data_IF_367885820556
#
_entry.id   IF_367885820556
#
_cell.length_a   1.000
_cell.length_b   1.000
_cell.length_c   1.000
_cell.angle_alpha   90.00
_cell.angle_beta   90.00
_cell.angle_gamma   90.00
#
_symmetry.space_group_name_H-M   'P 1'
#
loop_
_entity.id
_entity.type
_entity.pdbx_description
1 polymer ?
#
# COMPACT_ATOMS: atom_id res chain seq x y z
N UNK A 1 -15.08 14.99 -9.00
CA UNK A 1 -16.00 13.98 -8.96
C UNK A 1 -16.97 13.87 -7.47
N UNK A 2 -18.17 13.98 -7.77
CA UNK A 2 -19.07 13.74 -6.39
C UNK A 2 -18.28 13.49 -4.94
N UNK A 3 -18.97 14.29 -4.21
CA UNK A 3 -18.72 13.63 -2.68
C UNK A 3 -19.11 11.95 -2.21
N UNK A 4 -18.52 11.42 -0.83
CA UNK A 4 -18.54 10.18 -0.80
C UNK A 4 -19.64 10.72 0.35
N UNK A 5 -20.60 9.05 0.52
CA UNK A 5 -21.65 9.30 1.77
C UNK A 5 -21.17 8.39 2.51
N UNK A 6 -21.93 8.54 4.13
CA UNK A 6 -22.18 7.43 4.88
C UNK A 6 -23.35 7.76 5.19
N UNK A 7 -23.91 6.43 5.77
CA UNK A 7 -25.05 6.51 6.81
C UNK A 7 -25.85 5.22 6.34
N UNK A 8 -27.02 5.71 7.06
CA UNK A 8 -27.98 4.14 6.39
C UNK A 8 -28.71 4.23 4.91
N UNK A 9 -28.84 5.00 4.20
CA UNK A 9 -29.42 5.44 2.97
C UNK A 9 -28.57 5.88 1.97
N UNK A 10 -27.09 5.12 1.36
CA UNK A 10 -26.80 5.85 1.00
C UNK A 10 -26.85 5.89 -0.60
N UNK A 11 -26.60 6.74 -1.96
CA UNK A 11 -26.74 5.86 -3.02
C UNK A 11 -25.04 5.99 -4.05
N UNK A 12 -24.83 5.10 -4.20
CA UNK A 12 -24.24 5.18 -4.88
C UNK A 12 -23.63 6.28 -6.46
N UNK A 13 -22.61 6.59 -6.48
CA UNK A 13 -22.53 7.74 -7.66
C UNK A 13 -22.47 6.91 -9.32
N UNK A 14 -23.13 7.41 -10.11
CA UNK A 14 -23.09 6.86 -11.41
C UNK A 14 -21.48 7.00 -11.90
N UNK A 15 -20.55 5.87 -11.99
CA UNK A 15 -19.37 6.39 -12.57
C UNK A 15 -18.87 6.92 -14.22
N UNK A 16 -19.85 6.63 -14.58
CA UNK A 16 -20.18 7.08 -16.66
C UNK A 16 -20.61 8.11 -16.17
N UNK A 17 -21.29 9.17 -15.58
CA UNK A 17 -21.65 10.54 -15.35
C UNK A 17 -20.46 11.34 -15.48
N UNK A 18 -19.28 11.33 -15.11
CA UNK A 18 -17.70 11.81 -15.20
C UNK A 18 -16.92 10.89 -15.66
N UNK A 19 -16.32 11.66 -17.08
CA UNK A 19 -15.49 11.36 -17.61
C UNK A 19 -13.93 11.10 -16.51
N UNK A 20 -13.08 10.00 -17.66
CA UNK A 20 -11.62 9.61 -16.63
C UNK A 20 -10.76 10.44 -18.11
N UNK A 21 -10.72 11.65 -17.65
CA UNK A 21 -9.49 12.40 -19.02
C UNK A 21 -8.52 13.08 -18.50
N UNK A 22 -6.90 12.81 -19.45
CA UNK A 22 -5.73 13.08 -18.67
C UNK A 22 -5.50 14.27 -19.87
N UNK A 23 -4.23 15.43 -19.79
CA UNK A 23 -3.68 16.27 -20.51
C UNK A 23 -1.81 16.18 -20.28
N UNK A 24 -1.75 15.75 -21.25
CA UNK A 24 0.11 15.53 -20.89
C UNK A 24 0.96 16.15 -21.62
N UNK A 25 2.13 16.71 -21.09
CA UNK A 25 3.10 17.02 -22.66
C UNK A 25 4.68 17.12 -21.25
N UNK A 26 5.61 17.32 -22.21
CA UNK A 26 6.96 17.34 -21.36
C UNK A 26 7.27 18.84 -21.20
N UNK A 27 6.35 19.22 -21.27
CA UNK A 27 6.68 20.87 -20.53
C UNK A 27 4.89 21.66 -20.21
N UNK A 28 5.54 22.01 -19.12
CA UNK A 28 3.93 23.00 -18.18
C UNK A 28 2.76 23.40 -19.49
N UNK A 29 3.12 24.31 -20.74
CA UNK A 29 2.05 24.69 -21.38
C UNK A 29 3.11 23.87 -23.23
N UNK A 30 2.26 23.39 -24.20
CA UNK A 30 0.79 23.20 -24.24
C UNK A 30 0.85 21.81 -24.15
N UNK A 31 -0.35 21.56 -23.27
CA UNK A 31 -0.24 19.84 -23.31
C UNK A 31 -0.72 19.05 -24.29
N UNK A 32 -0.04 18.34 -25.45
CA UNK A 32 -0.79 18.31 -26.41
C UNK A 32 -1.43 16.84 -26.42
N UNK A 33 -0.92 16.19 -25.39
CA UNK A 33 -1.45 14.85 -25.54
C UNK A 33 -2.45 14.50 -24.38
N UNK A 34 -3.45 13.56 -25.08
CA UNK A 34 -4.37 12.89 -23.87
C UNK A 34 -4.64 11.54 -23.73
N UNK A 35 -5.05 10.90 -22.45
CA UNK A 35 -5.19 9.81 -22.04
C UNK A 35 -6.93 9.57 -21.55
N UNK A 36 -7.12 8.57 -21.92
CA UNK A 36 -8.87 8.24 -21.21
C UNK A 36 -8.29 7.41 -20.29
N UNK A 37 -8.85 7.38 -19.05
CA UNK A 37 -9.12 6.83 -17.75
C UNK A 37 -10.33 5.42 -17.94
N UNK A 38 -10.79 4.76 -16.85
CA UNK A 38 -12.30 4.43 -16.30
C UNK A 38 -12.43 4.80 -15.17
N UNK A 39 -13.76 4.74 -14.41
CA UNK A 39 -14.52 5.36 -13.17
C UNK A 39 -14.79 4.49 -12.81
N UNK A 40 -14.65 4.46 -11.70
CA UNK A 40 -15.47 3.15 -10.68
C UNK A 40 -16.31 3.88 -9.50
N UNK A 41 -16.91 3.19 -8.44
CA UNK A 41 -17.26 3.56 -7.04
C UNK A 41 -17.24 2.27 -6.59
N UNK A 42 -16.52 2.40 -5.08
CA UNK A 42 -17.03 1.44 -4.34
C UNK A 42 -18.04 1.82 -3.06
N UNK A 43 -18.93 0.87 -2.48
CA UNK A 43 -18.96 0.64 -1.43
C UNK A 43 -19.10 -0.22 -0.18
N UNK A 44 -18.93 0.09 0.66
CA UNK A 44 -18.97 -0.92 2.02
C UNK A 44 -19.98 -1.12 2.64
N UNK A 45 -20.66 -2.29 2.81
CA UNK A 45 -22.27 -2.60 3.30
C UNK A 45 -22.04 -3.57 4.37
N UNK A 46 -22.97 -2.92 5.74
CA UNK A 46 -23.35 -3.48 6.98
C UNK A 46 -24.54 -4.25 7.36
N UNK A 47 -24.95 -5.41 6.76
CA UNK A 47 -26.18 -5.91 6.96
C UNK A 47 -26.81 -5.83 8.44
N UNK A 48 -26.25 -5.18 9.39
CA UNK A 48 -26.63 -5.09 10.73
C UNK A 48 -26.99 -3.88 11.46
N UNK A 49 -28.40 -4.08 12.09
CA UNK A 49 -28.55 -3.01 12.61
C UNK A 49 -28.14 -2.11 13.73
N UNK A 50 -27.91 -0.36 13.71
CA UNK A 50 -27.37 0.21 13.86
C UNK A 50 -25.91 0.48 13.50
N UNK A 51 -24.99 -0.36 11.90
CA UNK A 51 -24.26 0.17 11.62
C UNK A 51 -24.47 1.35 10.38
N UNK A 52 -23.66 2.25 9.87
CA UNK A 52 -23.81 3.07 8.95
C UNK A 52 -23.24 2.28 7.70
N UNK A 53 -23.59 2.63 6.51
CA UNK A 53 -22.95 1.90 5.48
C UNK A 53 -21.74 3.21 4.73
N UNK A 54 -20.47 3.04 3.68
CA UNK A 54 -20.28 3.69 2.98
C UNK A 54 -20.40 3.40 1.15
N UNK A 55 -20.14 4.39 0.39
CA UNK A 55 -19.90 4.72 -1.15
C UNK A 55 -18.92 6.04 -1.27
N UNK A 56 -18.31 5.64 -1.87
CA UNK A 56 -17.27 6.10 -1.96
C UNK A 56 -17.45 7.07 -3.51
N UNK A 57 -16.92 8.67 -3.34
CA UNK A 57 -16.74 9.57 -4.44
C UNK A 57 -16.32 8.81 -5.77
N UNK A 58 -16.42 9.19 -7.17
CA UNK A 58 -16.34 8.46 -8.22
C UNK A 58 -14.40 8.68 -8.19
N UNK A 59 -13.98 7.36 -8.34
CA UNK A 59 -12.43 7.14 -8.68
C UNK A 59 -11.83 6.99 -9.66
N UNK A 60 -10.99 7.98 -10.23
CA UNK A 60 -10.60 7.41 -11.38
C UNK A 60 -9.07 7.22 -12.11
N UNK A 61 -9.39 6.09 -12.64
CA UNK A 61 -8.33 5.30 -12.84
C UNK A 61 -8.01 5.56 -14.11
N UNK A 62 -7.18 6.49 -14.65
CA UNK A 62 -6.26 6.63 -15.89
C UNK A 62 -4.93 6.21 -15.66
N UNK A 63 -4.37 5.15 -16.70
CA UNK A 63 -3.04 4.99 -16.86
C UNK A 63 -2.60 6.07 -17.19
N UNK A 64 -2.07 7.00 -15.87
CA UNK A 64 -1.07 8.47 -16.50
C UNK A 64 -0.43 8.69 -17.63
N UNK A 65 -1.17 9.41 -18.18
CA UNK A 65 -1.01 10.98 -17.80
C UNK A 65 -1.87 11.29 -17.16
N UNK A 66 -2.09 12.78 -16.56
CA UNK A 66 -3.05 13.71 -16.17
C UNK A 66 -4.25 13.34 -15.06
N UNK A 67 -5.36 13.92 -14.39
CA UNK A 67 -5.76 15.28 -14.40
C UNK A 67 -6.10 15.80 -12.52
N UNK A 68 -5.42 16.89 -12.13
CA UNK A 68 -6.04 17.92 -11.28
C UNK A 68 -5.55 18.90 -11.47
N UNK A 69 -4.63 19.83 -10.44
CA UNK A 69 -3.73 21.16 -10.51
C UNK A 69 -2.90 20.70 -11.89
N UNK A 70 -1.72 21.43 -12.50
CA UNK A 70 -0.47 21.18 -13.10
C UNK A 70 0.52 20.61 -12.07
N UNK A 71 0.45 19.67 -12.28
CA UNK A 71 1.28 18.68 -10.98
C UNK A 71 2.68 18.14 -12.07
N UNK A 72 3.71 17.62 -11.77
CA UNK A 72 4.80 17.00 -12.45
C UNK A 72 5.41 15.50 -11.91
N UNK A 73 5.72 15.09 -12.52
CA UNK A 73 6.83 13.78 -12.07
C UNK A 73 7.15 13.36 -12.74
N UNK A 74 8.49 13.11 -12.53
CA UNK A 74 9.79 12.44 -12.84
C UNK A 74 9.49 10.56 -13.31
N UNK A 75 9.32 10.32 -14.63
CA UNK A 75 9.30 8.67 -14.82
C UNK A 75 11.25 7.80 -14.39
N UNK A 76 10.47 7.00 -14.02
CA UNK A 76 11.92 5.98 -13.93
C UNK A 76 12.53 5.93 -15.02
N UNK A 77 14.07 5.61 -14.25
CA UNK A 77 15.29 6.07 -15.34
C UNK A 77 14.98 4.56 -16.01
N UNK A 78 15.32 4.43 -17.63
CA UNK A 78 15.34 3.33 -18.03
C UNK A 78 15.97 1.91 -17.86
N UNK A 79 15.67 1.00 -17.74
CA UNK A 79 16.26 -0.62 -16.92
C UNK A 79 18.08 -0.58 -17.39
N UNK A 80 19.04 -0.65 -16.72
CA UNK A 80 20.07 -0.98 -17.06
C UNK A 80 20.74 -1.11 -16.10
N UNK A 81 22.07 -1.72 -15.64
CA UNK A 81 22.91 -2.21 -14.78
C UNK A 81 23.46 -0.90 -13.82
N UNK A 82 23.73 0.42 -14.19
CA UNK A 82 23.73 1.43 -14.09
C UNK A 82 23.13 2.50 -13.91
N UNK A 83 21.73 2.39 -14.17
CA UNK A 83 20.63 3.31 -13.89
C UNK A 83 19.03 2.83 -12.97
N UNK A 84 19.81 3.80 -12.13
CA UNK A 84 18.70 3.64 -10.85
C UNK A 84 18.05 4.92 -10.44
N UNK A 85 16.74 5.34 -9.53
CA UNK A 85 16.48 6.19 -9.39
C UNK A 85 17.65 6.77 -8.62
N UNK A 86 17.60 7.87 -7.25
CA UNK A 86 17.93 8.32 -6.71
C UNK A 86 18.06 7.87 -5.74
N UNK A 87 16.76 8.09 -5.27
CA UNK A 87 16.11 7.69 -3.63
C UNK A 87 14.75 6.88 -3.96
N UNK A 88 14.86 5.81 -3.07
CA UNK A 88 13.94 5.30 -2.94
C UNK A 88 13.47 5.20 -1.41
N UNK A 89 11.86 5.53 -1.04
CA UNK A 89 11.93 5.50 0.46
C UNK A 89 10.76 4.43 0.72
N UNK A 90 10.58 3.87 1.11
CA UNK A 90 10.46 2.15 1.55
C UNK A 90 9.84 2.80 3.39
N UNK A 91 8.08 2.57 3.46
CA UNK A 91 7.77 2.28 4.66
C UNK A 91 6.36 1.42 4.59
N UNK A 92 5.99 1.20 5.89
CA UNK A 92 4.45 0.66 5.93
C UNK A 92 3.62 0.98 7.07
N UNK A 93 2.72 0.40 7.35
CA UNK A 93 1.92 0.85 8.72
C UNK A 93 1.72 2.41 9.13
N UNK A 94 1.01 3.12 7.87
CA UNK A 94 1.44 4.24 7.85
C UNK A 94 0.56 5.15 8.36
N UNK A 95 -0.72 4.32 8.68
CA UNK A 95 -2.45 5.28 9.48
C UNK A 95 -2.13 6.54 8.94
N UNK A 96 -3.28 7.61 10.30
CA UNK A 96 -3.31 8.82 10.33
C UNK A 96 -3.44 9.70 11.68
N UNK A 97 -2.30 9.81 11.83
CA UNK A 97 -1.33 10.10 13.46
C UNK A 97 -1.10 11.34 12.65
N UNK A 98 -0.50 12.33 14.60
CA UNK A 98 0.75 13.21 14.19
C UNK A 98 2.13 12.51 13.55
N UNK A 99 2.60 11.22 14.16
CA UNK A 99 3.85 10.84 14.05
C UNK A 99 3.40 10.17 11.96
N UNK A 100 2.39 10.33 11.73
CA UNK A 100 2.18 9.88 10.27
C UNK A 100 2.70 11.36 9.62
N UNK A 101 2.50 12.33 10.12
CA UNK A 101 2.58 13.74 9.67
C UNK A 101 4.33 13.91 9.53
N UNK A 102 4.36 13.70 10.76
CA UNK A 102 6.30 14.00 10.66
C UNK A 102 7.14 12.69 9.92
N UNK A 103 6.53 11.42 9.64
CA UNK A 103 7.22 10.52 8.79
C UNK A 103 6.75 11.14 7.30
N UNK A 104 5.95 11.57 6.96
CA UNK A 104 5.86 12.63 5.09
C UNK A 104 6.09 13.66 5.14
N UNK A 105 6.55 14.25 6.26
CA UNK A 105 7.59 15.37 6.43
C UNK A 105 8.99 14.89 5.87
N UNK A 106 9.71 14.09 6.85
CA UNK A 106 10.62 13.26 6.66
C UNK A 106 10.98 12.87 4.65
N UNK A 107 9.43 12.32 4.38
CA UNK A 107 9.99 11.46 3.35
C UNK A 107 9.98 12.44 2.11
N UNK A 108 8.90 13.64 2.10
CA UNK A 108 8.98 14.94 1.51
C UNK A 108 10.49 15.64 1.35
N UNK A 109 10.98 15.74 2.85
CA UNK A 109 12.35 16.51 2.67
C UNK A 109 13.22 16.01 1.86
N UNK A 110 13.22 14.16 1.90
CA UNK A 110 14.75 13.84 1.13
C UNK A 110 13.98 13.83 -0.13
N UNK A 111 13.20 14.10 -0.56
CA UNK A 111 12.90 14.37 -2.22
C UNK A 111 12.45 12.71 -2.80
N UNK A 112 12.13 11.79 -2.70
CA UNK A 112 12.62 10.49 -3.27
C UNK A 112 11.94 10.49 -4.67
N UNK A 113 12.85 9.63 -5.63
CA UNK A 113 11.80 9.42 -6.91
C UNK A 113 11.00 8.36 -6.79
N UNK A 114 10.85 7.76 -5.70
CA UNK A 114 9.98 6.60 -5.78
C UNK A 114 9.34 6.70 -4.10
N UNK A 115 8.19 5.82 -4.08
CA UNK A 115 7.79 5.53 -2.81
C UNK A 115 7.03 4.50 -2.47
N UNK A 116 7.22 3.16 -1.60
CA UNK A 116 6.92 1.58 -1.39
C UNK A 116 5.83 1.95 -0.65
N UNK A 117 5.03 2.20 -0.03
CA UNK A 117 3.87 1.51 0.85
C UNK A 117 3.93 0.47 1.00
N UNK A 118 4.43 -0.58 2.07
CA UNK A 118 4.28 -1.93 2.71
C UNK A 118 3.10 -2.09 3.38
N UNK A 119 1.99 -2.18 3.14
CA UNK A 119 0.84 -2.90 3.74
C UNK A 119 0.35 -1.62 4.71
N UNK A 120 -0.79 -2.26 5.43
CA UNK A 120 -1.53 -1.03 6.43
C UNK A 120 -1.55 0.18 6.19
N UNK A 121 -2.51 0.59 5.54
CA UNK A 121 -2.21 2.14 5.07
C UNK A 121 -2.89 2.94 5.68
N UNK A 122 -4.87 2.77 6.25
CA UNK A 122 -5.07 3.69 7.12
C UNK A 122 -5.87 3.65 8.03
N UNK A 123 -5.39 2.23 8.36
CA UNK A 123 -6.04 1.51 9.48
C UNK A 123 -7.55 2.06 9.71
N UNK A 124 -8.55 2.18 8.78
CA UNK A 124 -9.93 2.96 8.91
C UNK A 124 -10.60 1.41 9.61
N UNK A 125 -10.06 0.36 9.59
CA UNK A 125 -10.40 -0.63 10.91
C UNK A 125 -10.17 -0.74 12.35
N UNK A 126 -9.80 0.26 12.57
CA UNK A 126 -9.66 0.57 13.86
C UNK A 126 -11.19 1.63 14.38
N UNK A 127 -12.06 1.99 13.36
CA UNK A 127 -13.31 2.93 14.09
C UNK A 127 -14.58 1.69 13.49
N UNK A 128 -14.97 2.04 14.57
CA UNK A 128 -16.80 1.67 14.23
C UNK A 128 -17.11 2.56 12.97
N UNK A 129 -18.39 1.91 12.38
CA UNK A 129 -19.32 2.89 11.49
C UNK A 129 -19.66 4.29 11.42
N UNK A 130 -19.68 4.28 12.58
CA UNK A 130 -20.20 5.83 13.71
C UNK A 130 -19.15 6.69 13.77
N UNK A 131 -17.98 6.32 13.24
CA UNK A 131 -16.53 7.07 13.66
C UNK A 131 -15.90 6.93 15.08
N UNK A 132 -16.50 6.24 15.86
CA UNK A 132 -15.83 6.17 17.41
C UNK A 132 -14.72 5.31 17.46
N UNK A 133 -13.56 5.57 17.66
CA UNK A 133 -12.23 4.72 17.98
C UNK A 133 -12.53 3.67 18.31
N UNK A 134 -11.70 2.87 18.40
CA UNK A 134 -11.47 1.44 18.89
C UNK A 134 -10.25 1.28 18.99
N UNK A 135 -9.20 1.20 20.77
CA UNK A 135 -8.18 1.07 20.77
C UNK A 135 -7.72 0.04 20.67
N UNK A 136 -8.37 -1.31 20.51
CA UNK A 136 -7.88 -2.17 19.97
C UNK A 136 -9.00 -3.63 19.26
N UNK A 137 -9.10 -3.52 18.09
CA UNK A 137 -10.24 -4.49 17.46
C UNK A 137 -10.30 -5.34 18.26
N UNK A 138 -9.87 -6.50 18.45
CA UNK A 138 -10.25 -7.44 19.47
C UNK A 138 -11.11 -7.50 20.64
N UNK A 139 -10.47 -5.80 20.95
CA UNK A 139 -11.45 -5.52 22.57
C UNK A 139 -12.63 -5.27 21.76
N UNK A 140 -12.90 -4.34 21.57
CA UNK A 140 -14.25 -3.32 20.43
C UNK A 140 -15.41 -4.45 19.43
N UNK A 141 -14.34 -5.27 19.22
CA UNK A 141 -15.35 -6.49 17.79
C UNK A 141 -15.05 -8.05 18.51
N UNK A 142 -15.31 -8.26 19.58
CA UNK A 142 -15.00 -9.32 20.28
C UNK A 142 -15.97 -10.10 19.62
N UNK A 143 -17.47 -9.97 18.90
CA UNK A 143 -17.80 -10.97 19.05
C UNK A 143 -18.09 -11.26 16.99
N UNK A 144 -17.18 -10.45 16.20
CA UNK A 144 -16.84 -10.49 15.07
C UNK A 144 -16.71 -11.40 14.57
N UNK A 145 -17.09 -11.96 13.64
CA UNK A 145 -17.05 -13.07 13.15
C UNK A 145 -16.10 -13.42 11.85
N UNK A 146 -15.43 -12.47 11.84
CA UNK A 146 -13.76 -11.89 11.34
C UNK A 146 -13.31 -11.28 11.92
N UNK A 147 -12.65 -11.65 12.60
CA UNK A 147 -11.20 -10.40 13.58
C UNK A 147 -10.21 -10.20 12.63
N UNK A 148 -10.55 -8.97 12.51
CA UNK A 148 -9.39 -8.38 11.59
C UNK A 148 -9.26 -8.53 9.75
N UNK A 149 -8.24 -8.03 9.27
CA UNK A 149 -7.94 -8.59 7.86
C UNK A 149 -7.06 -10.18 8.02
N UNK A 150 -7.40 -11.23 9.22
CA UNK A 150 -6.70 -12.27 9.23
C UNK A 150 -6.44 -12.99 8.24
N UNK A 151 -5.58 -13.19 7.62
CA UNK A 151 -5.40 -14.33 6.75
C UNK A 151 -4.67 -15.36 7.14
N UNK A 152 -6.11 -16.17 7.81
CA UNK A 152 -5.48 -17.56 8.45
C UNK A 152 -4.87 -18.59 7.47
N UNK A 153 -4.47 -18.40 6.52
CA UNK A 153 -4.00 -19.03 5.25
C UNK A 153 -2.60 -18.49 4.18
N UNK A 154 -1.90 -17.64 4.85
CA UNK A 154 -1.14 -17.57 4.49
C UNK A 154 -0.01 -18.39 3.77
N UNK A 155 -0.36 -20.21 3.50
CA UNK A 155 0.26 -21.03 2.78
C UNK A 155 -0.04 -21.06 1.57
N UNK A 156 -1.98 -21.06 1.66
CA UNK A 156 -2.73 -20.67 0.48
C UNK A 156 -2.48 -19.76 -0.32
N UNK A 157 -2.18 -18.47 0.23
CA UNK A 157 -2.31 -17.45 -0.55
C UNK A 157 -0.82 -17.76 -1.15
N UNK A 158 0.53 -18.02 -0.36
CA UNK A 158 1.97 -18.36 -1.12
C UNK A 158 1.97 -19.71 -2.43
N UNK A 159 1.26 -20.29 -2.31
CA UNK A 159 0.59 -21.49 -3.34
C UNK A 159 -0.23 -21.25 -4.77
N UNK A 160 -1.31 -20.15 -3.98
CA UNK A 160 -1.56 -19.21 -5.49
C UNK A 160 -0.69 -18.62 -6.13
N UNK A 161 0.46 -17.98 -5.48
CA UNK A 161 1.01 -16.91 -6.30
C UNK A 161 2.27 -17.50 -6.48
N UNK A 162 2.84 -18.94 -6.04
CA UNK A 162 4.01 -19.09 -6.21
C UNK A 162 4.75 -19.51 -7.83
N UNK A 163 3.37 -20.27 -8.44
CA UNK A 163 3.81 -20.27 -9.92
C UNK A 163 3.93 -19.15 -10.66
N UNK A 164 3.02 -18.13 -10.15
CA UNK A 164 3.37 -16.83 -10.82
C UNK A 164 4.66 -16.02 -10.74
N UNK A 165 5.11 -16.47 -9.10
CA UNK A 165 6.35 -16.00 -9.12
C UNK A 165 7.27 -16.83 -9.40
N UNK A 166 7.39 -18.08 -9.72
CA UNK A 166 8.54 -18.54 -9.94
C UNK A 166 8.85 -18.27 -11.70
N UNK A 167 7.60 -17.96 -12.31
CA UNK A 167 7.72 -17.29 -13.63
C UNK A 167 8.19 -16.03 -13.55
N UNK A 168 7.86 -15.17 -12.76
CA UNK A 168 8.59 -13.47 -12.91
C UNK A 168 9.63 -13.75 -12.70
N UNK A 169 9.98 -14.30 -11.70
CA UNK A 169 12.00 -14.09 -11.38
C UNK A 169 12.62 -14.96 -12.50
N UNK A 170 12.35 -16.19 -13.34
CA UNK A 170 12.40 -16.74 -14.60
C UNK A 170 12.85 -15.44 -15.84
N UNK A 171 12.62 -15.05 -15.75
CA UNK A 171 12.31 -13.80 -16.38
C UNK A 171 12.91 -12.25 -16.35
N UNK A 172 13.90 -12.12 -14.74
CA UNK A 172 15.03 -11.49 -14.51
C UNK A 172 16.00 -11.74 -15.86
N UNK A 173 16.33 -10.56 -16.28
CA UNK A 173 17.43 -10.50 -16.51
C UNK A 173 18.27 -9.63 -15.75
N UNK A 174 19.53 -10.30 -14.57
CA UNK A 174 20.42 -9.81 -14.14
C UNK A 174 21.61 -9.32 -14.43
N UNK A 175 21.44 -9.41 -15.64
CA UNK A 175 22.61 -8.51 -16.32
C UNK A 175 21.88 -7.01 -16.75
N UNK A 176 20.52 -6.56 -16.65
CA UNK A 176 20.35 -5.42 -17.27
C UNK A 176 19.26 -4.84 -15.52
N UNK A 177 18.66 -6.10 -14.81
CA UNK A 177 18.79 -5.43 -13.45
C UNK A 177 19.04 -6.39 -12.51
N UNK A 178 20.07 -5.87 -11.98
CA UNK A 178 20.91 -6.56 -11.19
C UNK A 178 20.11 -6.74 -9.73
N UNK A 179 19.76 -6.01 -9.35
CA UNK A 179 19.37 -5.63 -7.99
C UNK A 179 17.70 -6.44 -7.98
N UNK A 180 17.45 -7.47 -7.45
CA UNK A 180 16.30 -8.17 -7.18
C UNK A 180 15.59 -7.64 -5.97
N UNK A 181 14.98 -7.10 -5.45
CA UNK A 181 13.99 -6.72 -4.30
C UNK A 181 12.93 -7.04 -4.00
N UNK A 182 12.39 -7.69 -2.79
CA UNK A 182 10.89 -8.24 -2.71
C UNK A 182 10.43 -7.39 -1.38
N UNK A 183 9.38 -7.37 -1.38
CA UNK A 183 8.64 -6.59 -0.77
C UNK A 183 6.97 -7.27 -0.42
N UNK A 184 7.05 -7.80 0.89
CA UNK A 184 5.81 -7.93 1.24
C UNK A 184 5.41 -7.66 3.07
N UNK A 185 3.82 -7.76 3.14
CA UNK A 185 3.56 -6.74 4.61
C UNK A 185 4.14 -7.91 5.66
N UNK A 186 3.62 -8.67 6.31
CA UNK A 186 4.62 -9.77 7.18
C UNK A 186 5.55 -9.88 7.25
N UNK A 187 6.73 -9.83 8.00
CA UNK A 187 7.82 -10.31 8.31
C UNK A 187 7.76 -11.32 8.42
N UNK A 188 8.74 -12.33 7.52
CA UNK A 188 9.18 -13.95 7.99
C UNK A 188 10.44 -13.74 9.13
N UNK A 189 11.04 -13.03 9.05
CA UNK A 189 12.26 -12.92 10.40
C UNK A 189 12.01 -11.79 11.08
N UNK A 190 11.63 -11.89 12.49
CA UNK A 190 10.86 -10.72 13.14
C UNK A 190 11.06 -11.61 14.56
N UNK A 191 12.23 -10.76 15.73
CA UNK A 191 12.18 -11.53 16.79
C UNK A 191 11.62 -10.63 17.95
N UNK A 192 10.41 -9.69 17.67
CA UNK A 192 9.59 -9.08 18.66
C UNK A 192 8.14 -9.90 19.06
N UNK A 193 7.71 -9.69 20.47
CA UNK A 193 6.73 -10.69 20.72
C UNK A 193 5.66 -10.59 19.83
N UNK A 194 5.25 -9.64 19.21
CA UNK A 194 4.13 -9.65 18.21
C UNK A 194 4.61 -10.09 16.86
N UNK A 195 3.32 -10.64 16.35
CA UNK A 195 3.18 -11.49 14.92
C UNK A 195 4.78 -11.92 15.44
N UNK A 196 5.43 -12.47 15.80
CA UNK A 196 6.65 -13.59 16.27
C UNK A 196 6.13 -14.71 15.22
N UNK A 197 6.77 -15.48 14.12
CA UNK A 197 6.84 -16.35 13.47
C UNK A 197 5.20 -16.40 13.06
N UNK A 198 4.29 -15.56 13.10
CA UNK A 198 2.99 -15.25 12.66
C UNK A 198 3.03 -15.82 11.12
N UNK A 199 3.60 -15.61 10.17
CA UNK A 199 4.01 -16.10 8.96
C UNK A 199 4.59 -17.17 8.58
N UNK A 200 5.10 -18.02 9.45
CA UNK A 200 6.15 -19.10 9.36
C UNK A 200 5.64 -20.35 7.69
N UNK A 201 4.34 -20.45 7.78
CA UNK A 201 3.52 -21.09 6.48
C UNK A 201 4.04 -20.72 5.17
N UNK A 202 4.30 -19.07 5.08
CA UNK A 202 4.39 -18.10 3.92
C UNK A 202 6.17 -18.17 3.28
N UNK A 203 7.09 -17.96 4.29
CA UNK A 203 8.28 -18.72 4.81
C UNK A 203 8.58 -20.24 4.08
N UNK A 204 8.08 -20.86 4.71
CA UNK A 204 8.39 -22.32 3.99
C UNK A 204 7.95 -23.08 2.90
N UNK A 205 7.22 -21.96 2.00
CA UNK A 205 6.50 -22.24 1.04
C UNK A 205 7.59 -21.78 0.03
N UNK A 206 7.72 -20.41 -0.02
CA UNK A 206 8.43 -19.20 -0.38
C UNK A 206 9.96 -19.10 -0.68
N UNK A 207 10.22 -19.63 0.60
CA UNK A 207 11.70 -19.25 0.92
C UNK A 207 12.96 -19.56 0.07
N UNK A 208 12.96 -21.08 -0.31
CA UNK A 208 13.73 -21.62 -1.51
C UNK A 208 13.75 -20.86 -2.38
N UNK A 209 12.42 -20.30 -3.01
CA UNK A 209 12.14 -20.10 -4.83
C UNK A 209 13.41 -18.72 -4.44
N UNK A 210 12.84 -17.74 -3.71
CA UNK A 210 13.26 -16.61 -3.69
C UNK A 210 14.75 -16.34 -3.27
N UNK A 211 15.70 -17.32 -2.68
CA UNK A 211 16.49 -17.67 -2.32
C UNK A 211 17.98 -18.21 -3.72
N UNK A 212 16.84 -18.92 -4.50
CA UNK A 212 17.35 -19.61 -5.23
C UNK A 212 17.51 -18.87 -6.34
N UNK A 213 16.34 -17.83 -6.83
CA UNK A 213 16.66 -17.02 -7.69
C UNK A 213 17.16 -15.13 -6.97
N UNK A 214 18.08 -15.40 -6.10
CA UNK A 214 19.15 -14.58 -5.60
C UNK A 214 18.70 -13.07 -5.15
N UNK A 215 17.81 -13.22 -4.57
CA UNK A 215 16.80 -12.36 -4.19
C UNK A 215 17.93 -11.14 -3.48
N UNK A 216 17.92 -9.92 -3.33
CA UNK A 216 18.80 -9.59 -2.05
C UNK A 216 18.68 -8.48 -1.05
N UNK A 217 17.08 -7.89 -1.31
CA UNK A 217 16.77 -7.33 -0.03
C UNK A 217 15.02 -7.35 0.09
N UNK A 218 14.27 -7.89 1.23
CA UNK A 218 13.52 -7.87 1.66
C UNK A 218 13.08 -6.89 2.23
N UNK A 219 12.03 -5.31 1.72
CA UNK A 219 10.96 -4.75 3.15
C UNK A 219 10.07 -5.48 3.43
N UNK A 220 9.88 -5.49 5.03
CA UNK A 220 8.11 -5.60 5.48
C UNK A 220 7.87 -4.55 6.46
N UNK A 221 6.93 -4.58 6.54
CA UNK A 221 5.80 -3.80 7.42
C UNK A 221 5.28 -4.57 8.68
N UNK A 222 4.41 -4.22 9.07
CA UNK A 222 3.47 -5.05 10.29
C UNK A 222 3.82 -5.06 11.79
N UNK A 223 4.97 -4.98 12.00
CA UNK A 223 5.80 -5.25 13.16
C UNK A 223 5.90 -3.85 13.63
N UNK A 224 5.41 -2.99 14.56
CA UNK A 224 5.79 -1.60 15.05
C UNK A 224 6.41 -2.02 16.34
N UNK A 225 7.52 -1.48 17.39
CA UNK A 225 8.01 -1.58 18.63
C UNK A 225 7.86 -0.27 19.63
N UNK A 226 6.89 -0.57 20.23
CA UNK A 226 6.51 -0.05 21.23
C UNK A 226 7.62 0.29 22.40
N UNK A 227 8.55 1.24 22.37
CA UNK A 227 9.27 1.87 23.25
C UNK A 227 9.16 3.41 23.59
N UNK A 228 7.94 3.91 22.92
CA UNK A 228 6.96 5.03 23.54
C UNK A 228 5.53 5.54 23.46
N UNK A 229 4.98 4.27 24.37
CA UNK A 229 3.64 4.86 24.00
C UNK A 229 3.19 5.85 24.68
N UNK A 230 2.47 6.42 23.57
CA UNK A 230 1.46 7.33 24.77
C UNK A 230 0.42 7.36 24.09
N UNK A 231 -1.22 7.15 24.41
CA UNK A 231 -2.57 6.71 24.33
C UNK A 231 -2.36 6.43 22.80
N UNK A 232 -2.51 4.98 22.74
CA UNK A 232 -3.13 3.89 21.88
C UNK A 232 -3.72 4.61 20.20
N UNK A 233 -2.14 5.39 19.77
CA UNK A 233 -2.20 5.32 18.11
C UNK A 233 -1.60 4.30 17.87
N UNK A 234 -1.29 3.57 16.15
CA UNK A 234 -0.60 2.56 15.39
C UNK A 234 0.95 3.99 15.75
N UNK A 235 1.78 3.59 16.19
CA UNK A 235 3.40 3.87 15.69
C UNK A 235 3.65 3.39 14.41
N UNK A 236 4.72 3.93 13.64
CA UNK A 236 4.72 3.59 12.32
C UNK A 236 5.86 2.87 12.36
N UNK A 237 5.63 1.81 11.99
CA UNK A 237 6.78 0.45 12.08
C UNK A 237 8.43 0.94 11.14
N UNK A 238 8.07 1.40 9.81
CA UNK A 238 9.83 1.70 9.64
C UNK A 238 10.13 2.51 8.51
N UNK A 239 11.14 3.58 8.62
CA UNK A 239 11.20 4.48 7.01
C UNK A 239 12.47 3.93 6.70
N UNK A 240 12.87 3.11 5.61
CA UNK A 240 14.29 2.94 5.02
C UNK A 240 14.12 4.07 3.29
N UNK A 241 15.29 5.09 3.92
CA UNK A 241 15.52 5.71 2.29
C UNK A 241 16.73 5.24 2.02
N UNK A 242 16.72 4.51 0.73
CA UNK A 242 17.70 4.12 -0.18
C UNK A 242 18.35 4.69 -0.80
N UNK A 243 19.85 5.35 -0.40
CA UNK A 243 20.55 6.38 -1.61
C UNK A 243 21.42 5.45 -2.40
N UNK A 244 20.68 5.35 -3.55
CA UNK A 244 21.93 4.89 -4.94
C UNK A 244 23.10 5.48 -5.23
N UNK A 245 23.96 5.63 -4.41
CA UNK A 245 25.09 6.14 -4.67
C UNK A 245 26.18 5.39 -5.38
N UNK A 246 26.48 5.90 -6.65
CA UNK A 246 27.55 5.31 -7.56
C UNK A 246 28.48 5.73 -7.04
#
# INVERSE_FOLDING_TARGET
SGEFQIGYNIKPLDPTTVGSIVRYGKHRYPLRHEAKGKSLVYSQLYPFEGLQNYTSGIIHHARLTAMSDIYSFRTMPASGPKSYPRKIAIFGDLGLTYNTTATISHVKSNNPDLVVLVGDVCYANLYLTNGTGADCYSCSFSNTPIHETYQPRWDYWGRLQYRWLERDLANVDRSITPWLVAVWHPPWYNSYNAHYREVECMRVEMEELIYSYGVDIVFNGHVCNSTMNINGTPEQCFLFICNASN
#
